data_IF_525402893622
#
_entry.id   IF_525402893622
#
_cell.length_a   1.000
_cell.length_b   1.000
_cell.length_c   1.000
_cell.angle_alpha   90.00
_cell.angle_beta   90.00
_cell.angle_gamma   90.00
#
_symmetry.space_group_name_H-M   'P 1'
#
loop_
_entity.id
_entity.type
_entity.pdbx_description
1 polymer ?
#
# COMPACT_ATOMS: atom_id res chain seq x y z
N UNK A 1 -15.55 17.56 23.12
CA UNK A 1 -14.35 17.26 22.64
C UNK A 1 -14.35 16.78 22.18
N UNK A 2 -14.54 17.40 21.95
CA UNK A 2 -14.00 17.62 21.65
C UNK A 2 -12.33 16.95 20.96
N UNK A 3 -12.48 16.87 20.60
CA UNK A 3 -11.58 16.61 20.30
C UNK A 3 -11.34 16.77 19.19
N UNK A 4 -11.51 17.02 18.92
CA UNK A 4 -11.17 17.65 18.08
C UNK A 4 -10.37 16.61 17.51
N UNK A 5 -10.24 16.11 16.33
CA UNK A 5 -9.34 15.16 16.17
C UNK A 5 -8.82 16.23 15.16
N UNK A 6 -6.98 16.19 15.53
CA UNK A 6 -6.43 16.41 14.51
C UNK A 6 -6.01 15.87 12.99
N UNK A 7 -6.34 16.30 12.35
CA UNK A 7 -6.28 15.66 10.74
C UNK A 7 -4.30 15.57 10.64
N UNK A 8 -4.48 14.31 10.36
CA UNK A 8 -2.29 14.35 10.23
C UNK A 8 -2.65 14.73 8.88
N UNK A 9 -1.38 15.58 8.24
CA UNK A 9 -0.79 15.71 6.67
C UNK A 9 -0.22 14.53 6.42
N UNK A 10 -0.34 14.68 5.01
CA UNK A 10 1.24 13.63 4.49
C UNK A 10 0.98 13.38 3.03
N UNK A 11 2.10 13.31 2.80
CA UNK A 11 2.04 13.45 0.76
C UNK A 11 2.46 11.95 0.45
N UNK A 12 1.71 11.35 -0.76
CA UNK A 12 2.29 10.52 -1.02
C UNK A 12 2.82 10.14 -2.38
N UNK A 13 3.54 9.34 -2.41
CA UNK A 13 4.18 9.02 -3.67
C UNK A 13 3.62 7.73 -4.40
N UNK A 14 3.23 7.87 -5.44
CA UNK A 14 2.63 6.78 -5.90
C UNK A 14 3.34 6.16 -7.18
N UNK A 15 4.09 4.82 -7.28
CA UNK A 15 4.56 4.38 -8.00
C UNK A 15 3.78 4.21 -9.27
N UNK A 16 2.52 4.18 -9.58
CA UNK A 16 1.17 4.07 -10.89
C UNK A 16 1.92 5.29 -11.09
N UNK A 17 1.98 6.12 -10.53
CA UNK A 17 1.78 7.52 -11.19
C UNK A 17 3.18 7.83 -12.17
N UNK A 18 3.93 6.89 -11.95
CA UNK A 18 5.48 7.22 -12.51
C UNK A 18 5.21 6.67 -13.93
N UNK A 19 4.06 5.62 -14.35
CA UNK A 19 3.89 4.93 -15.58
C UNK A 19 2.78 5.31 -16.79
N UNK A 20 2.26 4.71 -17.42
CA UNK A 20 1.87 5.45 -18.50
C UNK A 20 0.34 4.85 -18.35
N UNK A 21 -0.61 5.57 -17.99
CA UNK A 21 -1.39 5.24 -17.63
C UNK A 21 -2.10 4.21 -18.47
N UNK A 22 -2.38 4.58 -19.79
CA UNK A 22 -3.44 3.89 -20.84
C UNK A 22 -2.80 2.19 -21.00
N UNK A 23 -1.73 1.91 -20.63
CA UNK A 23 -1.29 0.83 -20.20
C UNK A 23 -1.45 -0.16 -19.06
N UNK A 24 -2.14 0.46 -18.48
CA UNK A 24 -1.84 -0.01 -16.83
C UNK A 24 -3.61 -0.26 -16.16
N UNK A 25 -3.54 -1.86 -15.79
CA UNK A 25 -5.14 -2.01 -14.92
C UNK A 25 -5.45 -1.64 -13.82
N UNK A 26 -5.59 -0.67 -13.90
CA UNK A 26 -5.75 -0.06 -12.29
C UNK A 26 -6.46 -0.78 -10.85
N UNK A 27 -7.13 -2.30 -11.82
CA UNK A 27 -8.42 -2.90 -10.97
C UNK A 27 -7.25 -4.34 -10.79
N UNK A 28 -6.32 -4.76 -11.68
CA UNK A 28 -5.47 -5.53 -11.36
C UNK A 28 -3.95 -5.60 -11.03
N UNK A 29 -3.72 -5.13 -10.15
CA UNK A 29 -2.19 -4.47 -10.61
C UNK A 29 -1.59 -4.65 -9.12
N UNK A 30 -0.17 -4.33 -8.95
CA UNK A 30 0.42 -3.93 -7.58
C UNK A 30 1.30 -3.16 -7.45
N UNK A 31 1.63 -2.38 -6.97
CA UNK A 31 2.92 -1.06 -6.76
C UNK A 31 3.12 -1.08 -5.00
N UNK A 32 4.23 -0.04 -5.33
CA UNK A 32 4.38 0.30 -3.79
C UNK A 32 4.40 2.17 -4.15
N UNK A 33 3.98 1.86 -2.56
CA UNK A 33 3.63 3.80 -2.79
C UNK A 33 4.09 4.02 -0.92
N UNK A 34 4.64 4.99 -0.94
CA UNK A 34 5.41 5.75 -0.04
C UNK A 34 4.35 6.99 0.87
N UNK A 35 4.52 7.05 1.99
CA UNK A 35 3.45 8.09 2.76
C UNK A 35 4.40 8.47 3.87
N UNK A 36 4.83 9.32 4.01
CA UNK A 36 5.23 10.86 4.50
C UNK A 36 4.68 11.60 5.40
N UNK A 37 4.45 11.52 6.61
CA UNK A 37 3.54 12.15 7.20
C UNK A 37 4.90 13.60 7.57
N UNK A 38 3.83 14.12 8.32
CA UNK A 38 4.68 15.31 8.57
C UNK A 38 5.18 15.60 9.24
N UNK A 39 5.30 14.74 10.61
CA UNK A 39 5.47 14.75 11.80
C UNK A 39 7.15 13.94 11.76
N UNK A 40 7.49 13.38 10.17
CA UNK A 40 8.64 13.13 10.01
C UNK A 40 8.85 11.69 9.90
N UNK A 41 7.52 10.80 10.23
CA UNK A 41 7.68 8.97 9.98
C UNK A 41 7.36 9.04 8.47
N UNK A 42 7.95 7.88 7.88
CA UNK A 42 7.80 7.79 6.35
C UNK A 42 7.30 5.80 6.52
N UNK A 43 6.79 5.35 5.38
CA UNK A 43 6.27 4.12 5.02
C UNK A 43 6.36 4.06 3.80
N UNK A 44 7.09 3.13 4.09
CA UNK A 44 6.83 1.98 2.29
C UNK A 44 6.05 1.05 2.59
N UNK A 45 4.76 1.53 1.56
CA UNK A 45 3.94 -0.05 1.52
C UNK A 45 3.68 -0.38 0.52
N UNK A 46 3.68 -1.99 0.10
CA UNK A 46 3.37 -2.79 -0.54
C UNK A 46 2.04 -2.92 -1.22
N UNK A 47 1.41 -2.56 -2.19
CA UNK A 47 0.09 -2.20 -2.02
C UNK A 47 -0.78 -3.57 -3.36
N UNK A 48 -1.83 -4.18 -3.10
CA UNK A 48 -2.16 -4.91 -4.08
C UNK A 48 -3.89 -4.69 -4.25
N UNK A 49 -4.41 -4.90 -5.64
CA UNK A 49 -5.71 -4.82 -5.39
C UNK A 49 -6.11 -6.53 -5.54
N UNK A 50 -7.73 -5.97 -5.08
CA UNK A 50 -7.93 -7.51 -4.49
C UNK A 50 -8.00 -8.39 -5.84
N UNK A 51 -8.01 -8.37 -6.87
CA UNK A 51 -7.68 -8.94 -8.25
C UNK A 51 -6.49 -9.45 -8.25
N UNK A 52 -5.61 -8.71 -8.09
CA UNK A 52 -3.81 -9.36 -8.46
C UNK A 52 -3.55 -10.26 -7.30
N UNK A 53 -4.93 -10.13 -6.57
CA UNK A 53 -4.02 -11.78 -5.59
C UNK A 53 -4.50 -12.80 -6.36
N UNK A 54 -5.58 -12.98 -6.84
CA UNK A 54 -5.49 -14.27 -8.27
C UNK A 54 -4.54 -14.08 -8.76
N UNK A 55 -4.06 -13.47 -9.82
CA UNK A 55 -2.44 -13.08 -10.57
C UNK A 55 -1.60 -13.20 -9.95
N UNK A 56 -1.48 -13.01 -8.70
CA UNK A 56 -0.08 -13.40 -8.07
C UNK A 56 0.24 -14.85 -7.48
N UNK A 57 -0.97 -15.22 -7.17
CA UNK A 57 -1.04 -17.05 -7.01
C UNK A 57 -0.45 -17.79 -8.26
N UNK A 58 -1.42 -17.29 -9.62
CA UNK A 58 -1.05 -18.03 -10.39
C UNK A 58 0.00 -17.68 -11.34
N UNK A 59 1.29 -16.75 -10.77
CA UNK A 59 2.10 -16.40 -11.46
C UNK A 59 3.42 -17.06 -10.64
N UNK A 60 2.71 -17.43 -9.41
CA UNK A 60 4.00 -17.45 -8.38
C UNK A 60 3.99 -19.56 -8.66
N UNK A 61 2.93 -19.84 -8.60
CA UNK A 61 2.16 -21.05 -8.88
C UNK A 61 3.02 -21.74 -10.35
N UNK A 62 2.86 -20.78 -11.49
CA UNK A 62 3.51 -21.56 -12.57
C UNK A 62 4.88 -21.25 -12.56
N UNK A 63 5.42 -20.35 -11.77
CA UNK A 63 6.92 -20.47 -11.21
C UNK A 63 7.63 -21.49 -9.81
N UNK A 64 6.43 -22.30 -9.10
CA UNK A 64 6.82 -23.27 -8.33
C UNK A 64 7.25 -22.74 -7.20
N UNK A 65 6.64 -21.21 -7.07
CA UNK A 65 7.01 -20.53 -5.15
C UNK A 65 6.22 -20.73 -4.83
N UNK A 66 4.67 -21.11 -4.71
CA UNK A 66 3.85 -20.96 -3.51
C UNK A 66 3.34 -22.77 -3.04
N UNK A 67 4.03 -23.51 -3.69
CA UNK A 67 4.04 -25.00 -3.40
C UNK A 67 2.90 -25.17 -4.33
N UNK A 68 2.80 -24.73 -5.81
CA UNK A 68 1.31 -25.27 -6.83
C UNK A 68 0.16 -24.68 -5.94
N UNK A 69 0.37 -23.02 -5.91
CA UNK A 69 -0.79 -22.31 -5.00
C UNK A 69 -0.99 -22.85 -3.98
N UNK A 70 -0.41 -23.56 -2.85
CA UNK A 70 -0.82 -23.97 -2.21
C UNK A 70 -0.96 -22.85 -0.90
N UNK A 71 -0.01 -21.60 -0.71
CA UNK A 71 -0.32 -20.35 -0.26
C UNK A 71 0.26 -19.20 -1.12
N UNK A 72 0.23 -17.78 -0.52
CA UNK A 72 0.52 -17.24 -0.88
C UNK A 72 0.64 -16.09 0.34
N UNK A 73 2.02 -14.89 -0.20
CA UNK A 73 2.64 -14.46 0.99
C UNK A 73 2.14 -12.63 0.47
N UNK A 74 0.87 -12.41 1.39
CA UNK A 74 0.34 -11.07 1.49
C UNK A 74 1.19 -9.95 1.67
N UNK A 75 0.36 -9.04 0.90
CA UNK A 75 1.12 -7.94 0.54
C UNK A 75 0.56 -7.01 2.02
N UNK A 76 1.49 -5.99 2.12
CA UNK A 76 1.00 -4.96 3.41
C UNK A 76 -0.56 -4.63 3.24
N UNK A 77 -0.85 -4.36 2.20
CA UNK A 77 -2.49 -3.30 2.06
C UNK A 77 -3.02 -3.61 0.73
N UNK A 78 -4.73 -4.28 0.77
CA UNK A 78 -5.50 -4.50 -0.82
C UNK A 78 -6.47 -3.42 -0.65
N UNK A 79 -6.84 -3.15 -1.93
CA UNK A 79 -7.24 -2.07 -2.00
C UNK A 79 -8.11 -2.20 -3.60
N UNK A 80 -9.32 -1.95 -3.53
CA UNK A 80 -10.15 -1.81 -4.87
C UNK A 80 -9.34 -1.50 -6.17
N UNK A 81 -9.13 -0.67 -6.36
CA UNK A 81 -8.22 0.03 -7.74
C UNK A 81 -7.37 0.86 -6.93
N UNK A 82 -6.20 0.67 -7.79
CA UNK A 82 -5.16 1.98 -7.81
C UNK A 82 -5.04 3.02 -8.46
N UNK A 83 -6.25 4.08 -7.60
CA UNK A 83 -6.04 5.36 -8.12
C UNK A 83 -5.35 6.01 -6.67
N UNK A 84 -4.97 7.63 -7.36
CA UNK A 84 -4.54 8.38 -6.43
C UNK A 84 -5.70 8.38 -4.75
N UNK A 85 -6.93 8.77 -5.32
CA UNK A 85 -8.45 8.93 -4.91
C UNK A 85 -8.58 7.38 -3.90
N UNK A 86 -8.79 6.55 -4.22
CA UNK A 86 -8.59 5.25 -3.35
C UNK A 86 -7.54 5.16 -2.56
N UNK A 87 -6.12 5.49 -2.73
CA UNK A 87 -5.18 5.56 -1.80
C UNK A 87 -5.60 6.31 -0.85
N UNK A 88 -5.80 7.57 -1.34
CA UNK A 88 -5.74 8.94 -0.10
C UNK A 88 -6.62 8.31 0.29
N UNK A 89 -7.53 8.20 -0.05
CA UNK A 89 -9.42 7.47 1.14
C UNK A 89 -8.47 6.69 2.04
N UNK A 90 -7.83 5.73 1.90
CA UNK A 90 -7.59 4.75 2.25
C UNK A 90 -6.51 5.04 3.54
N UNK A 91 -5.94 5.88 2.84
CA UNK A 91 -4.18 6.00 4.37
C UNK A 91 -4.91 7.05 5.42
N UNK A 92 -6.11 7.82 5.03
CA UNK A 92 -6.81 8.50 5.92
C UNK A 92 -7.52 8.04 6.76
N UNK A 93 -8.38 6.89 6.23
CA UNK A 93 -9.50 6.00 6.94
C UNK A 93 -8.02 5.30 7.83
N UNK A 94 -7.52 4.82 7.64
CA UNK A 94 -6.59 4.00 8.36
C UNK A 94 -5.70 4.96 9.54
N UNK A 95 -5.39 6.38 9.13
CA UNK A 95 -4.72 7.12 10.65
C UNK A 95 -5.58 7.15 11.18
N UNK A 96 -7.07 6.91 10.98
CA UNK A 96 -7.82 7.48 12.13
C UNK A 96 -7.79 6.53 12.71
N UNK A 97 -7.41 5.17 12.63
CA UNK A 97 -7.87 4.12 13.55
C UNK A 97 -6.46 4.08 14.50
N UNK A 98 -4.82 4.24 13.64
CA UNK A 98 -3.71 4.30 14.77
C UNK A 98 -2.87 4.33 13.57
N UNK A 99 -1.63 4.13 13.98
CA UNK A 99 -0.29 4.78 13.21
C UNK A 99 -0.37 3.50 11.99
N UNK A 100 0.24 3.98 11.29
CA UNK A 100 0.20 2.92 10.20
C UNK A 100 0.96 1.15 10.17
N UNK A 101 2.17 1.44 11.06
CA UNK A 101 2.89 0.53 11.65
C UNK A 101 1.69 -0.39 12.73
N UNK A 102 0.92 0.33 13.14
CA UNK A 102 0.00 -0.64 14.16
C UNK A 102 -1.31 -1.33 13.31
N UNK A 103 -1.65 -0.53 12.30
CA UNK A 103 -2.75 -1.66 11.38
C UNK A 103 -2.07 -1.94 10.13
N UNK A 104 -0.98 -1.98 9.82
CA UNK A 104 -0.52 -3.09 8.67
C UNK A 104 0.41 -3.25 8.68
N UNK A 105 0.72 -4.09 8.20
CA UNK A 105 2.20 -4.72 8.36
C UNK A 105 2.99 -4.62 7.35
N UNK A 106 3.48 -3.06 7.55
CA UNK A 106 4.37 -2.41 6.85
C UNK A 106 5.64 -2.62 7.20
N UNK A 107 6.54 -2.34 6.27
CA UNK A 107 7.74 -1.92 6.44
C UNK A 107 8.21 -0.65 6.41
N UNK A 108 8.32 -0.58 7.55
CA UNK A 108 8.80 0.58 8.16
C UNK A 108 10.27 1.60 8.34
N UNK A 109 10.01 2.60 7.78
CA UNK A 109 10.85 3.09 7.90
C UNK A 109 11.28 4.33 8.57
N UNK A 110 12.21 4.56 9.28
CA UNK A 110 12.40 5.91 9.78
C UNK A 110 13.89 6.53 9.18
N UNK A 111 13.52 6.84 8.26
CA UNK A 111 14.67 7.30 6.96
C UNK A 111 15.24 8.21 7.77
N UNK A 112 15.38 9.14 8.96
CA UNK A 112 16.35 9.21 9.12
C UNK A 112 17.47 8.56 9.70
N UNK A 113 17.36 7.40 10.50
CA UNK A 113 18.43 7.13 10.38
C UNK A 113 19.42 7.13 9.32
N UNK A 114 20.11 7.14 9.29
CA UNK A 114 20.79 6.98 8.40
C UNK A 114 21.38 7.62 8.50
N UNK A 115 21.55 8.23 8.65
CA UNK A 115 21.87 9.27 8.09
C UNK A 115 22.39 8.93 8.47
#
# INVERSE_FOLDING_TARGET
MKFMSRKLTFKLWLEFEEFDQDKWDIENEFCNIHVDLEDGRHYGINVWTYKFLETAVNEDKNTGQNLSGLYQKPPDLFVKELTRNCIQKTIEDLLKIDHLEKVLNTSIYNEQRQK
#
